data_IF_444360549433
#
_entry.id   IF_444360549433
#
_cell.length_a   1.000
_cell.length_b   1.000
_cell.length_c   1.000
_cell.angle_alpha   90.00
_cell.angle_beta   90.00
_cell.angle_gamma   90.00
#
_symmetry.space_group_name_H-M   'P 1'
#
loop_
_entity.id
_entity.type
_entity.pdbx_description
1 polymer ?
#
# COMPACT_ATOMS: atom_id res chain seq x y z
N UNK A 1 -20.34 -14.05 15.45
CA UNK A 1 -20.90 -12.87 14.19
C UNK A 1 -22.08 -11.87 15.06
N UNK A 2 -21.53 -10.46 14.37
CA UNK A 2 -22.32 -9.41 15.28
C UNK A 2 -23.54 -9.11 15.20
N UNK A 3 -24.08 -9.84 14.21
CA UNK A 3 -25.99 -9.94 13.90
C UNK A 3 -26.63 -8.59 13.59
N UNK A 4 -25.59 -7.55 12.43
CA UNK A 4 -25.73 -6.24 12.19
C UNK A 4 -26.78 -5.70 11.55
N UNK A 5 -27.49 -4.89 11.31
CA UNK A 5 -28.97 -5.10 10.56
C UNK A 5 -28.27 -4.56 9.22
N UNK A 6 -28.67 -4.38 7.99
CA UNK A 6 -28.33 -3.38 7.18
C UNK A 6 -28.98 -2.12 7.13
N UNK A 7 -30.17 -1.86 7.99
CA UNK A 7 -30.88 -0.70 8.15
C UNK A 7 -29.93 0.17 9.37
N UNK A 8 -29.37 -0.62 9.95
CA UNK A 8 -28.23 0.39 11.16
C UNK A 8 -27.62 1.24 10.19
N UNK A 9 -26.56 0.63 9.61
CA UNK A 9 -25.91 1.88 8.66
C UNK A 9 -24.68 1.56 9.27
N UNK A 10 -24.02 0.88 10.21
CA UNK A 10 -22.77 0.90 10.74
C UNK A 10 -21.70 1.03 10.29
N UNK A 11 -20.62 2.30 10.89
CA UNK A 11 -19.39 1.96 9.67
C UNK A 11 -18.42 1.10 9.82
N UNK A 12 -17.75 0.80 8.30
CA UNK A 12 -16.78 -0.56 8.94
C UNK A 12 -15.38 -0.30 10.12
N UNK A 13 -15.50 0.93 10.10
CA UNK A 13 -14.65 1.53 11.70
C UNK A 13 -15.05 0.92 12.38
N UNK A 14 -16.36 1.08 12.89
CA UNK A 14 -17.32 0.51 14.26
C UNK A 14 -17.26 -1.24 13.98
N UNK A 15 -17.72 -1.43 12.62
CA UNK A 15 -17.40 -3.25 12.93
C UNK A 15 -16.51 -3.29 13.48
N UNK A 16 -15.38 -3.30 13.12
CA UNK A 16 -13.84 -3.32 13.33
C UNK A 16 -13.80 -3.28 14.87
N UNK A 17 -13.99 -1.73 15.35
CA UNK A 17 -13.72 -2.34 17.12
C UNK A 17 -14.73 -2.60 17.65
N UNK A 18 -15.89 -2.97 17.36
CA UNK A 18 -17.02 -4.21 18.12
C UNK A 18 -16.31 -5.70 17.71
N UNK A 19 -15.58 -6.15 16.61
CA UNK A 19 -15.14 -7.54 16.32
C UNK A 19 -13.26 -7.29 17.31
N UNK A 20 -13.11 -6.20 18.03
CA UNK A 20 -11.53 -5.97 18.35
C UNK A 20 -10.90 -7.13 17.71
N UNK A 21 -10.48 -7.12 16.60
CA UNK A 21 -9.61 -8.40 15.97
C UNK A 21 -8.37 -6.73 15.00
N UNK A 22 -7.23 -7.23 15.03
CA UNK A 22 -6.80 -6.83 14.01
C UNK A 22 -6.82 -7.01 12.64
N UNK A 23 -6.39 -6.31 11.63
CA UNK A 23 -6.55 -6.26 10.20
C UNK A 23 -5.33 -7.44 9.68
N UNK A 24 -5.41 -8.58 10.48
CA UNK A 24 -4.34 -9.20 9.94
C UNK A 24 -4.19 -9.37 8.46
N UNK A 25 -5.47 -9.66 7.96
CA UNK A 25 -5.20 -9.85 6.67
C UNK A 25 -4.52 -9.08 5.74
N UNK A 26 -4.95 -7.94 5.81
CA UNK A 26 -4.40 -6.04 5.47
C UNK A 26 -2.85 -6.10 5.70
N UNK A 27 -2.44 -6.74 7.01
CA UNK A 27 -1.17 -6.67 7.37
C UNK A 27 -0.12 -7.82 6.28
N UNK A 28 -0.86 -8.71 6.23
CA UNK A 28 -0.19 -9.70 5.33
C UNK A 28 -0.05 -8.64 3.68
N UNK A 29 -1.27 -8.82 3.10
CA UNK A 29 -1.25 -8.14 2.00
C UNK A 29 -0.21 -6.95 1.69
N UNK A 30 0.07 -5.55 3.03
CA UNK A 30 0.88 -4.91 3.13
C UNK A 30 2.34 -5.11 2.49
N UNK A 31 2.69 -6.10 3.90
CA UNK A 31 4.06 -6.86 3.93
C UNK A 31 4.36 -7.69 2.69
N UNK A 32 3.60 -8.49 2.06
CA UNK A 32 4.09 -8.62 0.45
C UNK A 32 4.14 -8.16 -0.34
N UNK A 33 3.23 -6.94 -0.72
CA UNK A 33 3.48 -5.92 -1.82
C UNK A 33 4.73 -5.33 -1.13
N UNK A 34 4.98 -4.67 -0.29
CA UNK A 34 6.21 -4.17 0.32
C UNK A 34 7.09 -5.12 -0.29
N UNK A 35 7.42 -6.40 -0.03
CA UNK A 35 8.68 -7.07 -0.69
C UNK A 35 8.78 -7.62 -1.60
N UNK A 36 7.65 -7.37 -2.39
CA UNK A 36 7.53 -7.45 -3.56
C UNK A 36 8.25 -6.47 -4.75
N UNK A 37 7.82 -5.15 -4.15
CA UNK A 37 7.99 -3.71 -4.80
C UNK A 37 9.82 -3.50 -4.25
N UNK A 38 10.34 -3.88 -3.56
CA UNK A 38 11.48 -3.70 -2.54
C UNK A 38 12.57 -4.54 -3.87
N UNK A 39 11.77 -5.83 -4.42
CA UNK A 39 12.64 -6.80 -5.23
C UNK A 39 12.44 -6.01 -6.77
N UNK A 40 11.54 -5.53 -6.98
CA UNK A 40 11.47 -4.64 -8.37
C UNK A 40 12.28 -3.57 -8.52
N UNK A 41 12.21 -2.96 -6.83
CA UNK A 41 12.70 -1.63 -7.56
C UNK A 41 14.23 -1.45 -7.27
N UNK A 42 15.30 -2.68 -6.92
CA UNK A 42 16.41 -2.88 -6.63
C UNK A 42 17.11 -3.63 -8.11
N UNK A 43 16.04 -4.22 -8.98
CA UNK A 43 16.55 -4.72 -10.03
C UNK A 43 16.03 -4.59 -11.23
N UNK A 44 17.12 -4.04 -12.46
CA UNK A 44 16.57 -3.49 -13.83
C UNK A 44 16.04 -4.65 -14.33
N UNK A 45 14.47 -4.44 -14.99
CA UNK A 45 13.64 -5.04 -15.32
C UNK A 45 12.64 -4.66 -15.90
N UNK A 46 11.47 -5.21 -16.44
CA UNK A 46 10.28 -4.89 -17.54
C UNK A 46 9.51 -4.06 -16.18
N UNK A 47 9.38 -4.94 -15.14
CA UNK A 47 8.46 -4.29 -14.07
C UNK A 47 8.91 -2.90 -13.13
N UNK A 48 9.98 -2.74 -13.40
CA UNK A 48 10.58 -1.54 -13.14
C UNK A 48 10.18 -0.55 -14.11
N UNK A 49 10.71 -1.08 -14.97
CA UNK A 49 9.58 -0.15 -16.39
C UNK A 49 8.74 0.73 -16.35
N UNK A 50 7.59 -0.55 -15.80
CA UNK A 50 6.32 -0.20 -16.19
C UNK A 50 6.14 0.92 -14.59
N UNK A 51 6.48 0.30 -13.43
CA UNK A 51 6.26 1.24 -12.29
C UNK A 51 6.52 2.64 -12.44
N UNK A 52 7.87 3.06 -13.11
CA UNK A 52 8.47 4.15 -13.15
C UNK A 52 8.25 5.04 -14.69
N UNK A 53 7.18 3.89 -15.62
CA UNK A 53 6.34 4.63 -16.97
C UNK A 53 5.66 5.85 -17.02
N UNK A 54 5.70 6.86 -17.59
CA UNK A 54 4.27 7.12 -17.66
C UNK A 54 3.71 7.01 -18.61
N UNK A 55 2.24 6.37 -18.47
CA UNK A 55 1.77 6.23 -19.35
C UNK A 55 0.73 7.62 -19.93
N UNK A 56 0.91 7.74 -21.23
CA UNK A 56 0.27 8.55 -21.95
C UNK A 56 -1.03 8.41 -22.17
N UNK A 57 -2.06 9.22 -21.48
CA UNK A 57 -3.58 9.81 -21.95
C UNK A 57 -4.10 10.02 -20.37
N UNK A 58 -5.50 10.03 -20.26
CA UNK A 58 -6.47 10.32 -19.25
C UNK A 58 -6.97 9.59 -18.71
N UNK A 59 -6.62 9.55 -17.17
CA UNK A 59 -7.47 8.38 -16.51
C UNK A 59 -8.40 8.32 -17.26
N UNK A 60 -8.78 6.59 -16.81
CA UNK A 60 -10.68 6.17 -17.46
C UNK A 60 -11.34 6.75 -16.03
N UNK A 61 -12.81 6.80 -16.53
CA UNK A 61 -13.78 7.40 -15.53
C UNK A 61 -14.04 5.80 -14.44
N UNK A 62 -13.76 5.81 -12.86
CA UNK A 62 -13.67 4.60 -12.59
C UNK A 62 -12.40 4.05 -11.73
N UNK A 63 -11.23 5.07 -12.57
CA UNK A 63 -9.98 4.37 -11.93
C UNK A 63 -9.97 5.55 -10.91
N UNK A 64 -9.45 4.26 -9.82
CA UNK A 64 -8.89 5.03 -8.54
C UNK A 64 -8.02 5.98 -8.28
N UNK A 65 -8.26 7.55 -7.71
CA UNK A 65 -7.82 8.52 -7.65
C UNK A 65 -6.43 8.23 -7.25
N UNK A 66 -5.63 7.01 -6.35
CA UNK A 66 -4.83 6.79 -5.61
C UNK A 66 -4.26 5.90 -6.62
N UNK A 67 -2.70 6.53 -7.15
CA UNK A 67 -1.85 5.74 -8.23
C UNK A 67 -1.33 4.60 -7.52
N UNK A 68 -0.82 3.65 -7.88
CA UNK A 68 0.18 3.03 -7.41
C UNK A 68 1.17 3.02 -6.73
N UNK A 69 2.01 4.10 -7.50
CA UNK A 69 3.36 4.85 -6.80
C UNK A 69 3.04 5.72 -5.52
N UNK A 70 2.22 6.33 -5.95
CA UNK A 70 1.44 6.94 -4.88
C UNK A 70 1.21 6.17 -3.41
N UNK A 71 0.58 4.95 -3.66
CA UNK A 71 0.37 4.10 -2.14
C UNK A 71 1.81 3.72 -1.53
N UNK A 72 2.62 3.52 -2.47
CA UNK A 72 4.12 2.68 -2.17
C UNK A 72 4.33 4.05 -1.25
N UNK A 73 4.53 5.57 -2.07
CA UNK A 73 5.25 5.90 -1.10
C UNK A 73 4.18 6.54 0.03
N UNK A 74 3.18 6.49 0.40
CA UNK A 74 2.74 6.29 1.94
C UNK A 74 2.52 5.09 2.34
N UNK A 75 2.74 4.03 2.17
CA UNK A 75 3.06 2.62 3.15
C UNK A 75 4.51 2.73 3.18
N UNK A 76 5.99 3.61 2.31
CA UNK A 76 6.98 3.44 2.90
C UNK A 76 7.19 4.81 4.06
N UNK A 77 6.42 5.72 3.93
CA UNK A 77 6.26 6.87 4.69
C UNK A 77 7.37 7.77 4.32
N UNK A 78 7.45 7.45 2.93
CA UNK A 78 8.15 8.90 2.18
C UNK A 78 7.45 10.35 1.80
N UNK A 79 7.88 11.00 1.35
CA UNK A 79 7.16 12.45 0.73
C UNK A 79 7.23 12.41 -0.61
N UNK A 80 7.82 12.05 -1.70
CA UNK A 80 8.18 11.52 -2.54
C UNK A 80 8.98 10.22 -3.19
N UNK A 81 8.53 10.14 -4.76
CA UNK A 81 9.15 8.87 -5.03
C UNK A 81 10.53 8.87 -5.27
N UNK A 82 11.16 9.86 -5.51
CA UNK A 82 12.86 10.11 -5.46
C UNK A 82 13.30 9.36 -4.41
N UNK A 83 12.40 10.04 -2.92
CA UNK A 83 13.33 9.48 -1.28
C UNK A 83 12.97 7.52 -1.48
N UNK A 84 11.37 7.41 -1.68
CA UNK A 84 10.90 6.01 -1.67
C UNK A 84 11.86 5.14 -2.89
N UNK A 85 12.86 5.37 -3.95
CA UNK A 85 13.38 4.90 -4.28
C UNK A 85 14.96 5.01 -4.17
N UNK A 86 15.72 5.72 -3.92
CA UNK A 86 16.77 5.41 -2.97
C UNK A 86 16.77 4.56 -1.16
N UNK A 87 15.56 4.46 -0.88
CA UNK A 87 15.41 3.89 0.52
C UNK A 87 15.16 2.35 0.13
N UNK A 88 14.38 2.32 -1.16
CA UNK A 88 14.56 1.03 -1.73
C UNK A 88 15.88 0.13 -1.71
N UNK A 89 17.17 1.21 -2.42
CA UNK A 89 18.36 0.09 -2.64
C UNK A 89 19.08 -0.19 -1.10
N UNK A 90 18.34 0.99 -0.08
CA UNK A 90 18.94 0.14 1.42
C UNK A 90 17.73 -1.06 1.56
N UNK A 91 18.43 -1.92 1.61
CA UNK A 91 17.06 -3.27 1.87
C UNK A 91 17.06 -3.61 3.78
N UNK A 92 17.79 -2.77 4.47
CA UNK A 92 17.53 -2.88 5.62
C UNK A 92 16.25 -1.77 6.01
N UNK A 93 16.50 -0.56 5.47
CA UNK A 93 15.78 0.49 5.84
C UNK A 93 14.52 0.10 5.13
N UNK A 94 14.10 -0.73 4.09
CA UNK A 94 13.21 -0.41 3.07
C UNK A 94 11.99 -1.64 3.84
N UNK A 95 12.38 -2.63 4.98
CA UNK A 95 12.50 -3.77 5.83
C UNK A 95 11.39 -2.84 6.60
N UNK A 96 12.36 -2.00 7.64
CA UNK A 96 11.63 -1.33 8.84
C UNK A 96 10.43 -0.70 8.85
N UNK A 97 10.62 0.00 7.27
CA UNK A 97 9.51 1.11 7.29
C UNK A 97 8.19 0.13 7.05
N UNK A 98 7.96 -0.83 6.61
CA UNK A 98 6.85 -1.52 6.91
C UNK A 98 5.94 -1.98 8.26
N UNK A 99 6.86 -1.65 9.43
CA UNK A 99 6.10 -2.01 10.73
C UNK A 99 5.19 -0.54 11.48
N UNK A 100 5.60 0.65 10.72
CA UNK A 100 5.38 1.66 10.72
C UNK A 100 3.92 2.01 10.67
N UNK A 101 3.33 1.44 9.50
CA UNK A 101 2.40 1.96 8.80
C UNK A 101 1.01 0.89 9.39
N UNK A 102 1.22 0.64 10.78
CA UNK A 102 0.25 0.22 11.79
C UNK A 102 0.07 0.94 13.28
N UNK A 103 -0.30 2.08 12.66
CA UNK A 103 -0.80 2.77 13.83
C UNK A 103 -2.41 3.33 13.68
#
# INVERSE_FOLDING_TARGET
MLRISWMDRVTNEEVLERISEEKLIWKNIVKRRNESIGHIMRHEGLLKLIIEGCIDGKNHRGRPRLEYIQQIIKDQGCNSYVETKRKADNREEWKMAVNQSAD
#
